data_IF_909832086737
#
_entry.id   IF_909832086737
#
_cell.length_a   1.000
_cell.length_b   1.000
_cell.length_c   1.000
_cell.angle_alpha   90.00
_cell.angle_beta   90.00
_cell.angle_gamma   90.00
#
_symmetry.space_group_name_H-M   'P 1'
#
loop_
_entity.id
_entity.type
_entity.pdbx_description
1 polymer ?
#
# COMPACT_ATOMS: atom_id res chain seq x y z
N UNK A 1 26.89 18.37 1.21
CA UNK A 1 25.37 17.59 1.33
C UNK A 1 24.23 17.56 -0.39
N UNK A 2 24.22 15.83 -0.62
CA UNK A 2 23.46 15.40 -1.26
C UNK A 2 22.01 15.10 -0.92
N UNK A 3 21.06 15.74 -1.76
CA UNK A 3 19.79 15.40 -1.33
C UNK A 3 19.64 14.36 -2.33
N UNK A 4 18.43 13.37 -1.99
CA UNK A 4 17.80 12.50 -3.08
C UNK A 4 16.92 12.20 -2.98
N UNK A 5 15.73 12.44 -3.87
CA UNK A 5 14.23 12.02 -3.73
C UNK A 5 14.07 10.44 -3.93
N UNK A 6 13.42 9.73 -4.04
CA UNK A 6 13.22 8.54 -3.48
C UNK A 6 11.82 8.20 -3.36
N UNK A 7 11.10 7.63 -4.45
CA UNK A 7 9.52 7.11 -4.62
C UNK A 7 9.34 5.93 -3.74
N UNK A 8 8.77 6.02 -2.28
CA UNK A 8 8.77 4.59 -1.75
C UNK A 8 7.74 3.90 -2.29
N UNK A 9 7.06 4.07 -3.29
CA UNK A 9 6.28 2.81 -4.67
C UNK A 9 7.49 1.74 -4.96
N UNK A 10 8.47 2.60 -4.98
CA UNK A 10 9.17 1.28 -5.79
C UNK A 10 10.24 0.48 -4.69
N UNK A 11 9.65 0.67 -3.35
CA UNK A 11 10.11 -0.58 -2.53
C UNK A 11 8.93 -1.08 -1.97
N UNK A 12 8.05 -0.29 -1.72
CA UNK A 12 6.37 -0.99 -1.34
C UNK A 12 5.56 -0.69 -2.24
N UNK A 13 5.13 -1.89 -3.19
CA UNK A 13 4.30 -1.26 -4.52
C UNK A 13 3.12 -1.99 -3.91
N UNK A 14 2.12 -0.53 -3.12
CA UNK A 14 0.72 -1.77 -3.02
C UNK A 14 -0.28 -0.13 -2.54
N UNK A 15 -1.19 0.11 -1.85
CA UNK A 15 -1.77 1.04 -1.90
C UNK A 15 -1.71 1.60 -0.77
N UNK A 16 -1.74 3.28 -0.15
CA UNK A 16 -1.40 3.67 1.23
C UNK A 16 -2.38 3.36 2.26
N UNK A 17 -3.57 3.21 2.08
CA UNK A 17 -4.27 2.04 3.27
C UNK A 17 -3.71 1.12 3.56
N UNK A 18 -3.67 0.15 2.18
CA UNK A 18 -3.39 -1.30 2.78
C UNK A 18 -1.59 -1.38 3.49
N UNK A 19 -1.03 -0.70 3.30
CA UNK A 19 0.39 -0.22 3.57
C UNK A 19 0.44 0.39 5.10
N UNK A 20 -0.78 0.82 5.84
CA UNK A 20 -0.55 1.64 6.91
C UNK A 20 -1.53 0.32 7.50
N UNK A 21 -2.55 -0.38 7.24
CA UNK A 21 -3.23 -1.44 7.90
C UNK A 21 -2.11 -2.39 8.34
N UNK A 22 -0.83 -2.40 7.73
CA UNK A 22 -0.18 -3.86 8.39
C UNK A 22 0.84 -3.53 9.43
N UNK A 23 0.79 -2.28 9.48
CA UNK A 23 1.09 -1.45 10.78
C UNK A 23 0.34 -1.55 12.32
N UNK A 24 1.41 -2.30 13.27
CA UNK A 24 0.60 -2.35 14.66
C UNK A 24 0.19 -1.00 15.59
N UNK A 25 -0.50 -1.19 16.30
CA UNK A 25 -0.63 0.57 17.39
C UNK A 25 0.88 1.06 17.92
N UNK A 26 1.83 -0.01 17.95
CA UNK A 26 3.01 0.49 18.74
C UNK A 26 4.46 0.88 17.44
N UNK A 27 4.03 0.70 16.45
CA UNK A 27 4.52 0.76 14.84
C UNK A 27 4.10 2.49 14.52
N UNK A 28 3.21 3.21 14.99
CA UNK A 28 3.13 4.52 14.64
C UNK A 28 3.90 5.79 15.59
N UNK A 29 5.07 5.28 15.62
CA UNK A 29 6.15 6.22 16.66
C UNK A 29 6.11 7.58 16.63
N UNK A 30 5.92 8.19 15.14
CA UNK A 30 6.63 9.37 14.25
C UNK A 30 4.85 10.47 14.70
N UNK A 31 3.56 9.21 14.24
CA UNK A 31 2.25 9.88 14.95
C UNK A 31 1.84 10.27 16.45
N UNK A 32 2.42 9.27 16.51
CA UNK A 32 2.63 9.37 18.71
C UNK A 32 3.29 10.65 18.89
N UNK A 33 4.61 11.17 18.65
CA UNK A 33 5.29 12.24 18.35
C UNK A 33 5.14 13.36 17.84
N UNK A 34 4.28 13.47 17.14
CA UNK A 34 4.11 14.84 16.08
C UNK A 34 2.43 14.83 16.61
N UNK A 35 1.51 14.19 17.44
CA UNK A 35 0.19 14.17 18.30
C UNK A 35 0.22 13.51 19.80
N UNK A 36 1.21 14.63 20.54
CA UNK A 36 1.53 13.74 21.94
C UNK A 36 0.50 14.27 22.68
N UNK A 37 -0.44 15.13 22.57
CA UNK A 37 -1.12 15.22 23.19
C UNK A 37 -3.19 15.09 22.99
N UNK A 38 -3.10 14.45 22.20
CA UNK A 38 -4.52 13.81 21.66
C UNK A 38 -4.66 12.26 22.58
N UNK A 39 -5.89 12.17 22.67
CA UNK A 39 -6.50 11.07 23.57
C UNK A 39 -6.61 10.12 22.73
N UNK A 40 -6.91 8.56 22.79
CA UNK A 40 -6.45 7.53 22.35
C UNK A 40 -7.46 7.71 21.30
N UNK A 41 -8.96 7.70 21.57
CA UNK A 41 -10.03 7.96 20.49
C UNK A 41 -10.17 8.91 19.33
N UNK A 42 -9.53 9.87 19.86
CA UNK A 42 -8.80 10.99 19.01
C UNK A 42 -8.05 10.35 17.94
N UNK A 43 -6.54 10.01 18.58
CA UNK A 43 -5.56 9.43 18.05
C UNK A 43 -6.19 8.47 16.68
N UNK A 44 -6.92 7.58 17.09
CA UNK A 44 -7.32 6.40 16.31
C UNK A 44 -8.24 6.66 14.90
N UNK A 45 -8.86 8.25 15.29
CA UNK A 45 -9.16 8.55 14.09
C UNK A 45 -8.48 8.98 12.75
N UNK A 46 -6.75 9.65 13.60
CA UNK A 46 -5.68 9.67 12.64
C UNK A 46 -5.21 8.83 12.19
N UNK A 47 -4.99 7.45 12.28
CA UNK A 47 -4.69 5.99 11.91
C UNK A 47 -5.83 5.59 10.78
N UNK A 48 -6.97 5.93 10.76
CA UNK A 48 -7.91 5.57 9.24
C UNK A 48 -7.51 6.21 8.25
N UNK A 49 -7.58 5.91 7.22
CA UNK A 49 -7.56 6.31 5.59
C UNK A 49 -8.60 7.98 5.51
N UNK A 50 -7.80 9.20 5.38
CA UNK A 50 -8.48 10.65 5.26
C UNK A 50 -8.85 10.65 4.64
N UNK A 51 -10.16 11.56 4.41
CA UNK A 51 -11.34 11.22 3.20
C UNK A 51 -10.68 12.78 3.03
N UNK A 52 -10.51 13.11 1.12
CA UNK A 52 -10.71 14.61 1.19
C UNK A 52 -11.45 14.86 -0.39
N UNK A 53 -11.68 15.86 -0.65
CA UNK A 53 -12.75 16.64 -1.34
C UNK A 53 -12.11 17.26 -2.25
N UNK A 54 -11.13 16.40 -3.41
CA UNK A 54 -10.12 16.74 -4.20
C UNK A 54 -11.11 17.64 -5.65
N UNK A 55 -12.06 17.45 -5.65
CA UNK A 55 -12.38 18.50 -7.21
C UNK A 55 -13.37 19.41 -6.47
N UNK A 56 -13.40 19.27 -5.17
CA UNK A 56 -13.90 20.81 -4.60
C UNK A 56 -13.11 21.54 -4.45
N UNK A 57 -11.75 21.12 -4.27
CA UNK A 57 -10.37 22.19 -4.74
C UNK A 57 -10.43 22.99 -5.74
N UNK A 58 -10.95 23.83 -6.23
CA UNK A 58 -10.74 24.67 -7.65
C UNK A 58 -9.84 25.90 -7.54
N UNK A 59 -9.45 26.32 -6.35
CA UNK A 59 -8.72 27.31 -6.11
C UNK A 59 -7.96 27.48 -4.75
N UNK A 60 -7.35 29.02 -4.39
CA UNK A 60 -6.85 28.53 -2.82
C UNK A 60 -7.76 29.45 -2.03
N UNK A 61 -8.53 30.24 -2.49
CA UNK A 61 -9.40 30.72 -1.78
C UNK A 61 -10.58 30.10 -1.02
N UNK A 62 -10.78 28.90 -1.61
CA UNK A 62 -11.59 27.76 -0.57
C UNK A 62 -10.90 26.97 -0.43
N UNK A 63 -9.78 26.92 0.22
CA UNK A 63 -9.31 26.81 1.67
C UNK A 63 -10.07 27.46 2.78
N UNK A 64 -10.09 28.68 2.51
CA UNK A 64 -10.55 29.32 3.56
C UNK A 64 -12.06 29.12 4.06
N UNK A 65 -13.01 28.60 3.23
CA UNK A 65 -14.30 27.86 3.36
C UNK A 65 -14.50 27.13 4.96
N UNK A 66 -15.32 28.14 5.68
CA UNK A 66 -15.36 27.74 7.37
C UNK A 66 -16.83 26.67 7.26
N UNK A 67 -16.60 25.76 6.11
CA UNK A 67 -17.66 24.45 6.41
C UNK A 67 -17.04 23.53 5.48
N UNK A 68 -17.16 22.29 6.37
CA UNK A 68 -16.88 21.09 5.52
C UNK A 68 -18.02 21.10 4.59
N UNK A 69 -17.15 20.64 3.34
CA UNK A 69 -18.19 20.29 2.09
C UNK A 69 -19.20 19.42 1.83
N UNK A 70 -20.17 19.84 1.43
CA UNK A 70 -21.36 18.65 1.61
C UNK A 70 -21.05 16.89 0.65
N UNK A 71 -21.71 16.31 1.88
CA UNK A 71 -21.38 14.56 1.06
C UNK A 71 -21.16 15.08 -0.88
N UNK A 72 -22.40 15.39 -1.71
CA UNK A 72 -21.69 15.50 -2.85
C UNK A 72 -21.27 16.67 -3.39
N UNK A 73 -20.21 17.15 -2.81
CA UNK A 73 -19.47 18.03 -3.30
C UNK A 73 -18.21 16.79 -2.82
N UNK A 74 -18.13 15.69 -2.31
CA UNK A 74 -17.06 15.34 -2.05
C UNK A 74 -17.03 14.17 -3.41
N UNK A 75 -17.53 14.75 -4.68
CA UNK A 75 -17.52 13.33 -5.35
C UNK A 75 -16.17 13.44 -6.08
N UNK A 76 -15.36 12.06 -6.79
CA UNK A 76 -14.34 11.84 -7.06
C UNK A 76 -14.24 11.87 -8.74
N UNK A 77 -14.09 12.91 -9.64
CA UNK A 77 -14.49 12.58 -11.17
C UNK A 77 -12.97 12.06 -11.49
N UNK A 78 -11.87 11.32 -11.23
CA UNK A 78 -10.18 10.78 -11.39
C UNK A 78 -11.45 9.08 -11.68
N UNK A 79 -12.16 8.59 -9.99
CA UNK A 79 -12.76 7.39 -10.09
C UNK A 79 -14.44 7.47 -10.46
N UNK A 80 -14.73 8.46 -10.82
CA UNK A 80 -16.32 8.55 -10.93
C UNK A 80 -16.98 8.04 -9.75
N UNK A 81 -16.89 8.07 -8.44
CA UNK A 81 -17.42 7.89 -7.56
C UNK A 81 -17.69 8.74 -6.45
N UNK A 82 -19.09 8.43 -5.89
CA UNK A 82 -19.37 9.29 -4.67
C UNK A 82 -18.87 9.04 -3.47
N UNK A 83 -18.23 9.77 -2.09
CA UNK A 83 -18.04 9.20 -1.03
C UNK A 83 -18.91 8.48 -0.83
N UNK A 84 -18.04 7.16 0.48
CA UNK A 84 -19.64 6.70 1.46
C UNK A 84 -19.68 7.49 2.07
N UNK A 85 -20.94 6.75 2.79
CA UNK A 85 -21.88 7.37 4.27
C UNK A 85 -20.96 7.53 5.11
N UNK A 86 -19.83 6.37 5.16
CA UNK A 86 -18.87 6.17 6.28
C UNK A 86 -17.61 6.88 6.33
N UNK A 87 -17.49 7.17 4.76
CA UNK A 87 -16.32 7.99 4.92
C UNK A 87 -16.43 8.84 5.04
N UNK A 88 -17.95 9.65 4.72
CA UNK A 88 -18.31 11.30 4.84
C UNK A 88 -18.21 11.10 6.23
N UNK A 89 -19.00 10.19 7.20
CA UNK A 89 -19.60 10.50 8.72
C UNK A 89 -17.85 10.83 9.41
N UNK A 90 -16.81 10.07 9.00
CA UNK A 90 -15.27 10.24 9.53
C UNK A 90 -14.50 11.46 8.82
N UNK A 91 -15.38 11.87 7.83
CA UNK A 91 -14.44 13.50 7.90
C UNK A 91 -15.72 14.17 8.47
N UNK A 92 -16.81 14.44 8.87
CA UNK A 92 -17.23 14.93 9.76
C UNK A 92 -16.90 14.80 11.66
N UNK A 93 -16.78 13.76 11.86
CA UNK A 93 -15.80 13.37 13.15
C UNK A 93 -14.78 14.21 13.26
N UNK A 94 -14.03 13.83 12.19
CA UNK A 94 -12.86 14.56 12.50
C UNK A 94 -12.74 16.40 12.05
N UNK A 95 -13.48 17.07 11.52
CA UNK A 95 -13.64 18.42 11.27
C UNK A 95 -13.82 18.59 13.14
N UNK A 96 -15.38 17.62 13.43
CA UNK A 96 -15.48 18.45 15.25
C UNK A 96 -14.53 18.07 15.87
N UNK A 97 -14.14 17.16 15.75
CA UNK A 97 -13.02 16.76 16.87
C UNK A 97 -11.76 17.44 17.45
N UNK A 98 -11.49 17.51 15.83
CA UNK A 98 -10.22 18.77 15.87
C UNK A 98 -10.73 20.19 15.79
N UNK A 99 -11.67 20.22 15.81
CA UNK A 99 -11.99 21.79 16.28
C UNK A 99 -11.99 22.44 14.75
N UNK A 100 -11.61 22.25 13.59
CA UNK A 100 -11.33 22.21 12.52
C UNK A 100 -12.48 23.78 12.22
N UNK A 101 -11.23 25.35 11.66
CA UNK A 101 -12.16 26.04 11.00
C UNK A 101 -12.42 26.81 9.80
N UNK A 102 -11.40 25.98 9.18
CA UNK A 102 -11.45 26.22 7.39
C UNK A 102 -11.25 25.06 7.31
N UNK A 103 -11.06 24.59 5.59
CA UNK A 103 -10.80 23.83 5.02
C UNK A 103 -9.58 23.92 4.48
N UNK A 104 -8.28 24.71 5.07
CA UNK A 104 -7.25 24.85 4.83
C UNK A 104 -6.45 23.88 5.96
N UNK A 105 -7.31 24.42 6.81
CA UNK A 105 -7.11 23.66 8.36
C UNK A 105 -7.26 21.85 8.39
N UNK A 106 -8.04 21.69 7.96
CA UNK A 106 -8.82 20.23 7.06
C UNK A 106 -7.46 19.47 6.19
N UNK A 107 -7.46 20.33 5.25
CA UNK A 107 -6.29 19.82 4.33
C UNK A 107 -4.71 20.00 4.63
N UNK A 108 -4.41 20.55 5.75
CA UNK A 108 -2.61 20.79 6.50
C UNK A 108 -2.86 19.05 7.59
N UNK A 109 -4.01 19.04 8.37
CA UNK A 109 -4.11 17.84 8.91
C UNK A 109 -4.50 16.35 8.41
N UNK A 110 -4.42 16.78 7.23
CA UNK A 110 -4.88 15.40 6.06
C UNK A 110 -3.62 15.15 5.75
N UNK A 111 -2.93 16.34 5.05
CA UNK A 111 -1.35 16.22 4.63
C UNK A 111 -0.76 15.72 5.65
N UNK A 112 -0.67 16.28 6.42
CA UNK A 112 0.31 16.00 7.64
C UNK A 112 -0.03 14.45 8.20
N UNK A 113 -1.12 13.73 8.20
CA UNK A 113 -1.27 12.61 8.21
C UNK A 113 -0.81 11.47 7.41
N UNK A 114 -1.06 11.95 6.29
CA UNK A 114 -0.37 11.11 5.13
C UNK A 114 0.83 11.24 4.90
N UNK A 115 1.74 12.07 5.68
CA UNK A 115 3.25 12.29 5.21
C UNK A 115 3.60 11.26 6.63
N UNK A 116 3.17 11.39 7.68
CA UNK A 116 3.66 10.65 8.75
C UNK A 116 3.48 9.71 8.96
N UNK A 117 2.14 9.14 8.52
CA UNK A 117 1.81 7.56 8.47
C UNK A 117 3.08 7.14 7.07
N UNK A 118 3.31 7.43 6.68
CA UNK A 118 4.17 6.74 5.14
C UNK A 118 5.21 7.08 5.70
N UNK A 119 5.78 8.25 6.62
CA UNK A 119 6.96 8.01 7.44
C UNK A 119 6.98 6.98 8.26
N UNK A 120 5.91 6.98 8.78
CA UNK A 120 5.84 5.29 9.59
C UNK A 120 6.44 4.09 9.00
N UNK A 121 5.50 4.08 8.08
CA UNK A 121 5.63 3.12 7.40
C UNK A 121 7.02 2.61 6.94
N UNK A 122 7.63 3.50 6.58
CA UNK A 122 8.24 3.29 5.77
C UNK A 122 10.15 3.52 6.67
N UNK A 123 9.93 3.91 7.93
CA UNK A 123 11.18 3.92 8.97
C UNK A 123 10.61 2.38 9.55
N UNK A 124 9.42 1.70 9.59
CA UNK A 124 9.43 0.14 10.05
C UNK A 124 10.42 -0.72 9.06
N UNK A 125 9.64 -0.60 7.81
CA UNK A 125 10.45 -1.23 6.59
C UNK A 125 12.27 -0.94 6.71
N UNK A 126 12.74 0.60 6.91
CA UNK A 126 14.30 0.33 7.37
C UNK A 126 14.33 -0.27 8.76
N UNK A 127 13.93 -0.30 9.43
CA UNK A 127 14.21 -1.29 10.46
C UNK A 127 14.03 -2.90 10.38
N UNK A 128 13.12 -3.34 9.69
CA UNK A 128 13.23 -4.38 8.93
C UNK A 128 14.44 -5.29 8.37
N UNK A 129 14.67 -4.11 7.11
CA UNK A 129 16.04 -4.51 6.19
C UNK A 129 17.14 -3.93 7.13
N UNK A 130 17.23 -3.37 8.63
CA UNK A 130 18.18 -2.91 8.95
C UNK A 130 18.54 -4.56 10.13
N UNK A 131 17.63 -4.97 10.17
CA UNK A 131 17.55 -6.29 11.51
C UNK A 131 17.69 -7.27 10.32
N UNK A 132 17.76 -7.55 9.12
CA UNK A 132 17.26 -8.81 8.65
C UNK A 132 18.81 -9.12 7.77
N UNK A 133 18.98 -7.91 7.08
CA UNK A 133 19.96 -7.73 5.86
C UNK A 133 21.06 -6.89 6.63
N UNK A 134 21.12 -5.81 7.47
CA UNK A 134 21.72 -4.84 7.83
C UNK A 134 22.03 -4.28 6.75
N UNK A 135 21.31 -3.57 5.89
CA UNK A 135 21.27 -2.79 5.09
C UNK A 135 20.17 -1.90 4.99
N UNK A 136 20.19 -0.59 4.75
CA UNK A 136 19.34 0.40 5.07
C UNK A 136 18.50 0.46 3.74
N UNK A 137 17.53 0.23 3.40
CA UNK A 137 16.54 0.80 2.36
C UNK A 137 16.22 1.71 1.76
N UNK A 138 16.97 3.11 2.68
CA UNK A 138 17.18 4.21 2.30
C UNK A 138 18.15 4.57 1.53
N UNK A 139 19.25 3.50 1.13
CA UNK A 139 20.54 3.73 0.33
C UNK A 139 20.14 2.96 -1.10
N UNK A 140 19.22 2.07 -1.07
CA UNK A 140 18.83 2.19 -2.52
C UNK A 140 17.67 3.14 -2.86
N UNK A 141 17.57 2.80 -4.18
CA UNK A 141 16.49 3.18 -5.13
C UNK A 141 14.80 2.49 -5.10
N UNK A 142 15.70 1.13 -5.24
CA UNK A 142 14.24 0.12 -5.42
C UNK A 142 14.31 -1.34 -4.33
N UNK A 143 13.11 -1.78 -4.41
CA UNK A 143 13.18 -2.85 -3.50
C UNK A 143 14.00 -4.21 -3.96
N UNK A 144 13.89 -4.32 -5.73
CA UNK A 144 14.74 -5.47 -6.04
C UNK A 144 16.79 -4.85 -6.14
N UNK A 145 17.01 -3.55 -5.63
CA UNK A 145 17.95 -3.26 -6.01
C UNK A 145 18.58 -3.85 -4.52
N UNK A 146 18.22 -3.59 -3.03
CA UNK A 146 17.73 -3.93 -1.90
C UNK A 146 18.25 -5.36 -1.73
N UNK A 147 17.52 -6.00 -2.93
CA UNK A 147 17.00 -7.52 -2.94
C UNK A 147 18.42 -7.76 -3.47
N UNK A 148 19.03 -7.49 -4.32
CA UNK A 148 20.27 -7.55 -5.14
C UNK A 148 21.48 -7.62 -4.19
N UNK A 149 22.10 -6.35 -3.26
CA UNK A 149 22.71 -6.40 -2.46
C UNK A 149 22.79 -6.99 -1.22
N UNK A 150 21.54 -7.23 -1.16
CA UNK A 150 21.36 -8.79 0.07
C UNK A 150 21.76 -9.51 -0.06
N UNK A 151 21.47 -10.32 -1.61
CA UNK A 151 21.83 -11.55 -1.84
C UNK A 151 23.39 -11.65 -2.25
N UNK A 152 24.25 -10.60 -2.43
CA UNK A 152 25.41 -10.20 -2.94
C UNK A 152 26.05 -10.08 -1.70
N UNK A 153 25.57 -9.69 -0.40
CA UNK A 153 26.14 -10.04 0.73
C UNK A 153 26.27 -10.60 1.60
N UNK A 154 24.75 -11.48 1.69
CA UNK A 154 24.92 -12.81 2.17
C UNK A 154 25.38 -14.38 1.27
N UNK A 155 25.68 -14.23 0.03
CA UNK A 155 26.23 -15.36 -0.38
C UNK A 155 27.84 -15.30 -0.58
N UNK A 156 28.01 -13.92 -0.87
CA UNK A 156 29.58 -13.15 -0.98
C UNK A 156 30.03 -13.99 -2.32
N UNK A 157 29.35 -14.01 -3.28
CA UNK A 157 30.12 -14.50 -4.17
C UNK A 157 30.06 -13.29 -5.30
N UNK A 158 31.12 -13.74 -6.08
CA UNK A 158 31.86 -12.97 -7.20
C UNK A 158 31.85 -13.02 -8.51
N UNK A 159 30.72 -12.67 -9.00
CA UNK A 159 29.77 -12.47 -10.35
C UNK A 159 31.36 -12.19 -11.44
N UNK A 160 31.33 -12.61 -12.58
CA UNK A 160 31.97 -12.61 -14.03
C UNK A 160 31.01 -11.64 -14.56
N UNK A 161 31.77 -10.68 -15.21
CA UNK A 161 31.31 -9.91 -16.04
C UNK A 161 31.30 -10.00 -17.36
N UNK A 162 30.18 -10.15 -17.95
CA UNK A 162 30.39 -10.15 -19.94
C UNK A 162 31.37 -10.11 -20.43
N UNK A 163 31.76 -10.77 -21.43
CA UNK A 163 33.24 -10.62 -21.80
C UNK A 163 32.89 -9.81 -23.27
N UNK A 164 31.76 -10.55 -23.99
CA UNK A 164 31.15 -10.30 -25.33
C UNK A 164 30.04 -9.96 -25.68
N UNK A 165 29.34 -9.54 -26.52
CA UNK A 165 27.85 -9.25 -26.51
C UNK A 165 27.11 -10.89 -26.88
N UNK A 166 27.35 -11.87 -27.08
CA UNK A 166 26.83 -13.41 -27.29
C UNK A 166 26.86 -13.89 -26.46
N UNK A 167 27.04 -13.58 -25.15
CA UNK A 167 26.96 -14.23 -24.00
C UNK A 167 25.81 -13.66 -23.35
N UNK A 168 25.46 -12.18 -23.70
CA UNK A 168 24.50 -11.33 -23.06
C UNK A 168 23.26 -11.91 -23.99
N UNK A 169 22.91 -12.47 -25.07
CA UNK A 169 22.33 -12.34 -26.25
C UNK A 169 21.83 -13.87 -25.64
N UNK A 170 22.61 -14.73 -25.94
CA UNK A 170 22.10 -16.31 -25.13
C UNK A 170 21.51 -15.97 -23.82
N UNK A 171 21.76 -15.61 -22.46
CA UNK A 171 21.23 -15.32 -21.93
C UNK A 171 19.61 -14.79 -21.87
N UNK A 172 19.71 -13.33 -22.35
CA UNK A 172 18.65 -12.89 -22.81
C UNK A 172 17.48 -13.96 -23.99
N UNK A 173 17.92 -14.54 -24.50
CA UNK A 173 17.31 -15.69 -25.48
C UNK A 173 16.92 -16.71 -24.42
N UNK A 174 17.48 -17.16 -23.44
CA UNK A 174 16.77 -17.85 -22.71
C UNK A 174 16.14 -17.65 -20.99
N UNK A 175 15.88 -16.30 -21.10
CA UNK A 175 14.73 -15.82 -20.40
C UNK A 175 13.54 -16.23 -20.76
N UNK A 176 12.71 -17.08 -19.39
CA UNK A 176 11.00 -17.13 -19.59
C UNK A 176 11.07 -17.07 -18.61
N UNK A 177 9.43 -16.39 -18.63
CA UNK A 177 8.45 -15.69 -17.57
C UNK A 177 7.61 -17.30 -16.56
N UNK A 178 6.86 -17.27 -15.71
CA UNK A 178 6.05 -18.11 -14.83
C UNK A 178 5.17 -19.03 -16.08
N UNK A 179 5.07 -20.32 -15.99
CA UNK A 179 4.31 -21.18 -16.96
C UNK A 179 2.89 -21.24 -16.54
N UNK A 180 1.89 -21.20 -17.93
CA UNK A 180 1.15 -20.82 -17.62
C UNK A 180 0.50 -21.79 -18.52
N UNK A 181 -0.50 -22.79 -17.85
CA UNK A 181 -1.26 -23.87 -18.87
C UNK A 181 -2.52 -24.03 -18.65
N UNK A 182 -3.51 -23.78 -19.71
CA UNK A 182 -4.95 -24.15 -19.80
C UNK A 182 -5.23 -25.34 -20.06
N UNK A 183 -5.45 -26.18 -19.09
CA UNK A 183 -6.04 -28.07 -20.11
C UNK A 183 -7.04 -28.28 -20.35
N UNK A 184 -8.05 -27.38 -19.50
CA UNK A 184 -9.54 -27.47 -19.36
C UNK A 184 -9.74 -25.93 -19.46
N UNK A 185 -10.76 -25.54 -19.97
CA UNK A 185 -11.19 -24.19 -20.15
C UNK A 185 -12.19 -23.89 -18.81
N UNK A 186 -12.83 -24.52 -18.12
CA UNK A 186 -13.86 -24.63 -17.26
C UNK A 186 -13.90 -26.07 -16.69
N UNK A 187 -14.06 -25.87 -15.19
CA UNK A 187 -14.28 -27.13 -14.56
C UNK A 187 -15.46 -26.66 -13.50
N UNK A 188 -16.46 -27.00 -13.01
CA UNK A 188 -17.33 -26.84 -12.05
C UNK A 188 -17.79 -28.42 -11.14
N UNK A 189 -17.34 -28.63 -9.75
CA UNK A 189 -17.76 -29.48 -9.13
C UNK A 189 -18.93 -29.35 -8.41
N UNK A 190 -19.62 -30.41 -8.22
CA UNK A 190 -21.07 -30.65 -7.36
C UNK A 190 -20.69 -30.77 -6.09
N UNK A 191 -20.01 -29.92 -5.22
CA UNK A 191 -19.85 -30.15 -4.04
C UNK A 191 -21.28 -29.94 -2.96
N UNK A 192 -21.12 -30.59 -2.27
CA UNK A 192 -22.10 -30.79 -0.87
C UNK A 192 -22.19 -29.36 0.57
N UNK A 193 -20.89 -29.38 0.44
CA UNK A 193 -20.49 -27.62 1.04
C UNK A 193 -21.10 -26.32 -0.06
N UNK A 194 -21.41 -26.27 -0.75
CA UNK A 194 -21.32 -25.31 -1.45
C UNK A 194 -23.07 -25.23 -1.99
N UNK A 195 -23.97 -24.64 -1.53
CA UNK A 195 -25.45 -24.91 -1.61
C UNK A 195 -25.80 -24.13 -2.64
N UNK A 196 -25.19 -23.61 -3.22
CA UNK A 196 -25.95 -22.70 -4.54
C UNK A 196 -25.69 -23.42 -5.54
N UNK A 197 -24.76 -23.99 -5.77
CA UNK A 197 -24.46 -24.74 -7.21
C UNK A 197 -24.30 -26.19 -6.91
N UNK A 198 -25.10 -27.00 -5.62
CA UNK A 198 -25.48 -28.54 -5.06
C UNK A 198 -26.47 -28.94 -6.04
N UNK A 199 -26.63 -29.97 -6.44
CA UNK A 199 -27.52 -30.88 -7.15
C UNK A 199 -27.44 -32.26 -6.89
N UNK A 200 -28.44 -32.50 -5.98
CA UNK A 200 -28.68 -33.74 -5.53
C UNK A 200 -28.90 -34.57 -6.64
N UNK A 201 -29.32 -34.86 -7.86
CA UNK A 201 -29.33 -35.10 -8.71
C UNK A 201 -28.13 -35.42 -9.57
N UNK A 202 -26.81 -35.14 -9.04
CA UNK A 202 -26.08 -35.37 -9.98
C UNK A 202 -24.78 -35.75 -9.22
N UNK A 203 -23.70 -36.96 -9.91
CA UNK A 203 -22.83 -37.20 -8.98
C UNK A 203 -21.97 -35.89 -8.48
N UNK A 204 -21.05 -36.66 -6.89
CA UNK A 204 -20.50 -35.47 -5.96
C UNK A 204 -19.22 -35.47 -6.30
N UNK A 205 -18.28 -34.15 -6.66
CA UNK A 205 -17.13 -34.31 -6.96
C UNK A 205 -16.39 -32.88 -6.63
N UNK A 206 -15.34 -32.85 -6.35
CA UNK A 206 -14.45 -31.50 -5.98
C UNK A 206 -13.39 -31.28 -6.64
N UNK A 207 -13.15 -29.94 -6.57
CA UNK A 207 -12.27 -29.16 -6.94
C UNK A 207 -11.12 -28.95 -6.15
N UNK A 208 -9.92 -29.08 -5.94
CA UNK A 208 -8.65 -28.88 -5.35
C UNK A 208 -8.16 -27.83 -5.91
N UNK A 209 -7.52 -26.32 -5.19
CA UNK A 209 -6.50 -25.33 -5.50
C UNK A 209 -5.27 -26.23 -4.72
N UNK A 210 -4.23 -25.91 -4.96
CA UNK A 210 -2.75 -25.84 -4.80
C UNK A 210 -1.87 -24.44 -5.22
N UNK A 211 -1.23 -23.86 -4.20
CA UNK A 211 -0.34 -22.88 -4.30
C UNK A 211 0.67 -23.15 -3.64
N UNK A 212 2.01 -23.19 -4.44
CA UNK A 212 3.30 -23.54 -3.95
C UNK A 212 4.31 -22.29 -3.08
N UNK A 213 4.16 -22.01 -1.80
CA UNK A 213 4.60 -21.14 -0.83
C UNK A 213 5.94 -20.45 -1.32
N UNK A 214 6.52 -19.57 -1.73
CA UNK A 214 8.06 -19.07 -2.18
C UNK A 214 8.21 -19.88 -3.43
N UNK A 215 7.67 -19.96 -4.20
CA UNK A 215 8.36 -20.67 -5.84
C UNK A 215 9.30 -20.36 -6.12
N UNK A 216 9.69 -19.33 -6.32
CA UNK A 216 10.95 -18.64 -6.55
C UNK A 216 12.09 -17.91 -5.53
N UNK A 217 11.36 -17.99 -4.34
CA UNK A 217 12.60 -17.43 -3.58
C UNK A 217 13.23 -18.09 -2.84
#
# INVERSE_FOLDING_TARGET
MKITFLDSFRFLPTSFDKLVSFLKPNQFSLMKAFFPNVTDDVFQLLLKKGVFPYDYITSSSVFEDTQLPTKPQFFNRMTNKHISDKDYFHAQNVWEKFGIKTLGEYSDLYLKCDVIQLADVFENFRDLTMKYYQLDAASFYTSPGLSWATALKITKVKLELFTDSEMFLFIEKSIRGGITQAVHRYAECNNTHYSKTYDPATPIDYLFYIDANNLYG
#
